data_IF_970840828978
#
_entry.id   IF_970840828978
#
_cell.length_a   1.000
_cell.length_b   1.000
_cell.length_c   1.000
_cell.angle_alpha   90.00
_cell.angle_beta   90.00
_cell.angle_gamma   90.00
#
_symmetry.space_group_name_H-M   'P 1'
#
loop_
_entity.id
_entity.type
_entity.pdbx_description
1 polymer ?
#
# COMPACT_ATOMS: atom_id res chain seq x y z
N UNK A 1 -46.99 10.96 76.90
CA UNK A 1 -47.13 12.18 77.53
C UNK A 1 -47.22 12.99 76.51
N UNK A 2 -47.61 13.54 76.05
CA UNK A 2 -47.41 14.56 74.84
C UNK A 2 -47.00 15.76 75.27
N UNK A 3 -46.03 16.60 75.22
CA UNK A 3 -45.54 17.79 75.55
C UNK A 3 -46.30 19.08 74.60
N UNK A 4 -47.01 19.91 75.07
CA UNK A 4 -47.14 20.99 74.18
C UNK A 4 -46.03 21.72 73.52
N UNK A 5 -46.15 21.86 72.24
CA UNK A 5 -45.41 22.56 71.33
C UNK A 5 -43.77 21.64 70.93
N UNK A 6 -44.23 20.14 71.21
CA UNK A 6 -42.66 19.24 71.11
C UNK A 6 -43.55 18.02 70.12
N UNK A 7 -42.72 17.90 68.78
CA UNK A 7 -43.50 16.74 68.08
C UNK A 7 -42.32 16.24 67.33
N UNK A 8 -42.48 14.97 66.44
CA UNK A 8 -41.45 14.08 65.94
C UNK A 8 -41.82 13.26 64.85
N UNK A 9 -41.08 13.17 64.47
CA UNK A 9 -41.78 11.80 63.55
C UNK A 9 -40.43 11.44 61.94
N UNK A 10 -40.67 10.57 61.39
CA UNK A 10 -40.01 10.00 60.55
C UNK A 10 -40.44 10.82 59.43
N UNK A 11 -39.59 11.17 58.30
CA UNK A 11 -39.93 11.18 57.23
C UNK A 11 -39.34 10.84 56.12
N UNK A 12 -40.00 9.52 54.84
CA UNK A 12 -38.98 8.94 54.20
C UNK A 12 -38.82 9.24 52.82
N UNK A 13 -37.36 9.65 52.32
CA UNK A 13 -37.46 9.99 51.35
C UNK A 13 -37.05 8.80 50.64
N UNK A 14 -37.42 9.10 48.95
CA UNK A 14 -37.19 7.65 48.19
C UNK A 14 -36.99 8.89 46.89
N UNK A 15 -35.61 8.12 46.26
CA UNK A 15 -35.35 8.66 45.27
C UNK A 15 -34.66 7.20 44.57
N UNK A 16 -34.83 7.43 43.04
CA UNK A 16 -34.79 6.41 42.01
C UNK A 16 -33.31 7.09 41.34
N UNK A 17 -31.98 6.00 41.64
CA UNK A 17 -31.02 6.04 40.64
C UNK A 17 -31.07 4.75 39.14
N UNK A 18 -30.51 5.40 38.32
CA UNK A 18 -30.62 4.41 36.94
C UNK A 18 -29.48 4.91 36.05
N UNK A 19 -28.07 3.79 35.79
CA UNK A 19 -27.13 3.65 35.19
C UNK A 19 -27.43 3.04 34.22
N UNK A 20 -26.87 3.20 32.98
CA UNK A 20 -27.17 2.93 31.48
C UNK A 20 -25.28 2.89 31.06
N UNK A 21 -24.84 2.13 30.61
CA UNK A 21 -23.45 1.83 30.42
C UNK A 21 -23.87 1.06 29.21
N UNK A 22 -22.90 1.49 27.92
CA UNK A 22 -22.98 0.48 26.54
C UNK A 22 -21.32 -0.18 26.55
N UNK A 23 -21.50 -1.08 26.64
CA UNK A 23 -19.62 -2.38 26.16
C UNK A 23 -20.11 -2.62 24.36
N UNK A 24 -19.59 -2.08 23.87
CA UNK A 24 -19.09 -2.28 22.02
C UNK A 24 -18.92 -3.92 22.33
N UNK A 25 -18.89 -4.81 21.94
CA UNK A 25 -18.36 -5.97 21.27
C UNK A 25 -18.03 -5.88 20.03
N UNK A 26 -17.80 -5.26 19.17
CA UNK A 26 -17.95 -5.66 17.60
C UNK A 26 -17.98 -4.39 17.20
N UNK A 27 -17.49 -4.28 15.92
CA UNK A 27 -18.35 -3.39 14.65
C UNK A 27 -18.05 -3.33 13.60
N UNK A 28 -19.62 -4.08 13.17
CA UNK A 28 -19.46 -4.04 11.81
C UNK A 28 -18.85 -3.07 10.52
N UNK A 29 -18.33 -3.44 9.65
CA UNK A 29 -17.72 -2.87 8.72
C UNK A 29 -18.38 -3.67 7.89
N UNK A 30 -19.11 -3.12 6.65
CA UNK A 30 -19.14 -3.54 4.98
C UNK A 30 -18.35 -4.23 4.17
N UNK A 31 -18.44 -5.19 3.65
CA UNK A 31 -17.16 -5.87 3.00
C UNK A 31 -16.35 -6.10 3.61
N UNK A 32 -15.79 -6.00 4.88
CA UNK A 32 -14.85 -7.00 5.24
C UNK A 32 -15.36 -8.26 5.53
N UNK A 33 -14.29 -8.93 5.77
CA UNK A 33 -14.26 -10.37 5.81
C UNK A 33 -14.37 -10.69 7.61
N UNK A 34 -14.63 -9.65 8.47
CA UNK A 34 -14.61 -10.03 9.71
C UNK A 34 -15.12 -8.31 10.28
N UNK A 35 -15.74 -8.71 11.55
CA UNK A 35 -15.83 -7.43 12.24
C UNK A 35 -14.06 -7.45 13.50
N UNK A 36 -14.60 -5.68 13.78
CA UNK A 36 -13.48 -5.56 14.43
C UNK A 36 -14.04 -5.69 16.34
N UNK A 37 -13.08 -6.88 16.61
CA UNK A 37 -13.64 -6.92 18.03
C UNK A 37 -12.99 -6.46 19.21
N UNK A 38 -11.92 -5.54 18.89
CA UNK A 38 -11.21 -5.23 20.03
C UNK A 38 -10.30 -3.64 19.78
N UNK A 39 -10.18 -2.86 20.57
CA UNK A 39 -9.50 -1.56 20.62
C UNK A 39 -8.10 -1.56 19.91
N UNK A 40 -8.09 -1.16 18.84
CA UNK A 40 -7.05 -0.93 17.56
C UNK A 40 -6.98 -2.21 16.60
N UNK A 41 -7.73 -2.95 16.56
CA UNK A 41 -7.77 -4.12 15.93
C UNK A 41 -8.48 -3.44 14.21
N UNK A 42 -7.75 -4.06 13.33
CA UNK A 42 -8.09 -3.57 11.74
C UNK A 42 -8.99 -4.36 11.08
N UNK A 43 -9.59 -4.51 10.25
CA UNK A 43 -9.97 -4.82 9.50
C UNK A 43 -9.70 -4.50 7.84
N UNK A 44 -9.63 -5.70 7.06
CA UNK A 44 -9.44 -5.05 4.96
C UNK A 44 -10.50 -5.14 4.65
N UNK A 45 -10.64 -3.83 4.03
CA UNK A 45 -11.94 -4.28 2.94
C UNK A 45 -11.03 -4.25 1.78
N UNK A 46 -11.51 -5.23 0.58
CA UNK A 46 -11.41 -5.32 -0.51
C UNK A 46 -12.41 -4.13 -1.80
N UNK A 47 -11.98 -4.38 -2.99
CA UNK A 47 -13.16 -3.58 -3.63
C UNK A 47 -14.51 -4.16 -4.01
N UNK A 48 -14.78 -3.10 -4.59
CA UNK A 48 -16.85 -3.67 -4.25
C UNK A 48 -16.92 -5.02 -4.89
N UNK A 49 -17.74 -5.72 -4.89
CA UNK A 49 -17.85 -6.99 -5.20
C UNK A 49 -18.22 -7.10 -7.18
N UNK A 50 -17.25 -7.34 -7.18
CA UNK A 50 -18.00 -7.64 -8.72
C UNK A 50 -16.45 -6.94 -9.25
N UNK A 51 -15.90 -5.62 -8.69
CA UNK A 51 -15.09 -5.05 -9.18
C UNK A 51 -13.68 -5.63 -8.96
N UNK A 52 -12.47 -4.53 -9.62
CA UNK A 52 -10.71 -4.91 -9.06
C UNK A 52 -10.05 -3.84 -8.41
N UNK A 53 -10.81 -2.79 -9.12
CA UNK A 53 -10.41 -1.36 -9.12
C UNK A 53 -11.08 -0.75 -7.44
N UNK A 54 -10.25 0.40 -6.89
CA UNK A 54 -11.31 0.39 -4.87
C UNK A 54 -11.13 1.98 -6.05
N UNK A 55 -10.78 2.55 -6.95
CA UNK A 55 -11.63 3.98 -7.28
C UNK A 55 -11.10 4.89 -6.26
N UNK A 56 -11.15 6.51 -6.44
CA UNK A 56 -11.27 7.59 -6.06
C UNK A 56 -11.65 7.72 -4.53
N UNK A 57 -12.68 6.98 -4.07
CA UNK A 57 -13.21 6.14 -2.66
C UNK A 57 -14.17 5.41 -2.51
N UNK A 58 -14.14 4.80 -1.12
CA UNK A 58 -14.95 3.71 -0.62
C UNK A 58 -16.30 4.12 0.04
N UNK A 59 -17.48 4.16 -0.21
CA UNK A 59 -18.03 4.51 1.10
C UNK A 59 -18.74 3.14 2.15
N UNK A 60 -18.12 3.07 2.92
CA UNK A 60 -18.64 1.96 4.22
C UNK A 60 -19.53 1.95 5.40
N UNK A 61 -20.38 1.15 5.06
CA UNK A 61 -21.49 1.20 6.18
C UNK A 61 -21.24 0.71 7.20
N UNK A 62 -20.78 1.11 8.61
CA UNK A 62 -20.26 0.97 9.70
C UNK A 62 -21.67 1.01 11.14
N UNK A 63 -21.42 -0.11 12.20
CA UNK A 63 -22.58 -0.22 12.83
C UNK A 63 -21.85 -0.78 14.32
N UNK A 64 -22.11 -0.42 15.07
CA UNK A 64 -21.12 -0.93 16.20
C UNK A 64 -22.43 -1.75 17.33
N UNK A 65 -22.17 -3.07 17.77
CA UNK A 65 -23.00 -4.54 18.23
C UNK A 65 -22.55 -4.48 19.33
N UNK A 66 -22.66 -4.60 20.51
CA UNK A 66 -23.30 -4.86 21.85
C UNK A 66 -24.38 -4.87 22.68
N UNK A 67 -23.58 -4.65 24.01
CA UNK A 67 -24.44 -4.64 25.19
C UNK A 67 -24.83 -3.64 25.90
N UNK A 68 -26.49 -2.96 25.98
CA UNK A 68 -26.88 -2.46 26.86
C UNK A 68 -26.86 -2.73 28.29
N UNK A 69 -26.44 -2.14 29.75
CA UNK A 69 -26.52 -2.97 30.72
C UNK A 69 -27.51 -1.58 31.33
N UNK A 70 -28.69 -1.99 32.21
CA UNK A 70 -29.18 -1.05 33.26
C UNK A 70 -28.96 -1.45 34.39
N UNK A 71 -28.74 -0.46 35.42
CA UNK A 71 -28.77 -1.04 36.77
C UNK A 71 -29.12 0.26 37.69
N UNK A 72 -30.41 -0.17 38.22
CA UNK A 72 -31.51 0.79 38.90
C UNK A 72 -31.55 0.46 40.35
N UNK A 73 -31.42 1.61 40.99
CA UNK A 73 -31.20 1.33 43.24
C UNK A 73 -32.42 2.47 43.42
N UNK A 74 -32.99 2.13 43.99
CA UNK A 74 -34.47 2.83 44.56
C UNK A 74 -33.74 3.38 45.73
N UNK A 75 -32.92 4.73 46.34
CA UNK A 75 -32.35 5.22 47.29
C UNK A 75 -33.52 5.33 48.55
N UNK A 76 -33.92 4.89 49.78
CA UNK A 76 -34.26 5.03 50.99
C UNK A 76 -33.36 6.09 51.80
N UNK A 77 -34.00 7.35 51.81
CA UNK A 77 -33.12 7.99 53.10
C UNK A 77 -33.95 8.67 53.99
N UNK A 78 -34.20 7.97 54.78
CA UNK A 78 -35.14 8.43 56.32
C UNK A 78 -34.30 9.43 57.05
N UNK A 79 -35.04 10.75 57.63
CA UNK A 79 -34.57 11.76 57.72
C UNK A 79 -36.27 11.81 59.64
N UNK A 80 -34.95 11.68 60.26
CA UNK A 80 -35.41 12.08 61.51
C UNK A 80 -35.58 13.31 61.90
N UNK A 81 -37.24 14.32 61.73
CA UNK A 81 -37.29 15.34 62.72
C UNK A 81 -38.06 15.38 64.09
N UNK A 82 -37.22 16.27 64.47
CA UNK A 82 -37.61 17.45 65.27
C UNK A 82 -38.05 18.11 65.82
N UNK A 83 -39.37 18.86 66.36
CA UNK A 83 -40.16 19.73 66.32
C UNK A 83 -40.11 20.49 67.71
N UNK A 84 -39.51 21.85 68.21
CA UNK A 84 -39.84 22.33 69.28
C UNK A 84 -40.06 23.67 69.51
N UNK A 85 -40.99 24.11 69.56
CA UNK A 85 -41.76 25.72 69.40
C UNK A 85 -41.53 26.04 68.16
N UNK A 86 -42.09 25.66 67.37
CA UNK A 86 -41.99 25.99 66.03
C UNK A 86 -40.88 26.17 65.25
N UNK A 87 -39.68 25.62 65.62
CA UNK A 87 -38.43 25.24 64.97
C UNK A 87 -38.21 23.80 64.56
N UNK A 88 -37.56 23.11 63.52
CA UNK A 88 -37.74 22.18 62.72
C UNK A 88 -36.23 21.57 62.83
N UNK A 89 -35.90 20.05 63.60
CA UNK A 89 -34.61 19.91 63.32
C UNK A 89 -34.61 18.41 62.61
N UNK A 90 -34.00 18.67 61.40
CA UNK A 90 -33.75 16.92 60.69
C UNK A 90 -32.10 16.70 60.63
N UNK A 91 -32.40 15.05 61.29
CA UNK A 91 -31.17 14.30 61.48
C UNK A 91 -31.28 13.32 60.28
N UNK A 92 -30.54 13.03 59.29
CA UNK A 92 -30.73 12.52 58.41
C UNK A 92 -30.04 10.85 58.87
N UNK A 93 -30.23 9.55 58.79
CA UNK A 93 -30.33 8.43 59.17
C UNK A 93 -28.91 7.87 58.74
N UNK A 94 -29.52 7.33 57.61
CA UNK A 94 -28.65 7.03 56.58
C UNK A 94 -29.56 6.67 54.69
N UNK A 95 -28.46 6.64 54.12
CA UNK A 95 -29.37 6.70 52.87
C UNK A 95 -28.96 4.70 52.52
N UNK A 96 -30.57 4.25 51.70
CA UNK A 96 -30.01 2.57 52.02
C UNK A 96 -30.36 2.32 50.29
N UNK A 97 -29.79 2.35 49.10
CA UNK A 97 -29.71 1.61 48.44
C UNK A 97 -30.29 0.42 48.16
N UNK A 98 -31.80 -0.09 47.27
CA UNK A 98 -32.53 -1.11 46.79
C UNK A 98 -32.24 -1.35 45.72
N UNK A 99 -31.53 -2.55 45.05
CA UNK A 99 -31.49 -2.79 43.71
C UNK A 99 -32.42 -3.20 42.92
N UNK A 100 -32.95 -2.71 41.98
CA UNK A 100 -34.79 -2.92 41.48
C UNK A 100 -34.73 -3.53 40.17
N UNK A 101 -33.75 -3.24 39.48
CA UNK A 101 -33.05 -4.05 38.09
C UNK A 101 -31.50 -4.01 37.59
N UNK A 102 -31.16 -4.88 36.94
CA UNK A 102 -30.07 -5.29 36.83
C UNK A 102 -30.19 -5.86 35.15
N UNK A 103 -30.54 -5.43 34.34
CA UNK A 103 -30.50 -6.25 33.03
C UNK A 103 -29.43 -5.80 31.68
N UNK A 104 -29.79 -6.66 31.02
CA UNK A 104 -28.90 -6.40 29.71
C UNK A 104 -29.67 -7.17 28.62
N UNK A 105 -29.64 -5.84 27.60
CA UNK A 105 -30.16 -6.06 26.41
C UNK A 105 -28.79 -5.86 25.31
N UNK A 106 -29.04 -7.15 24.34
CA UNK A 106 -28.10 -6.72 22.94
C UNK A 106 -28.22 -5.94 22.20
N UNK A 107 -28.03 -5.14 21.85
CA UNK A 107 -28.32 -3.60 21.29
C UNK A 107 -27.31 -3.87 19.75
N UNK A 108 -28.13 -3.76 18.45
CA UNK A 108 -27.67 -3.18 17.09
C UNK A 108 -27.92 -1.84 16.97
N UNK A 109 -26.71 -0.91 16.60
CA UNK A 109 -27.14 0.04 16.04
C UNK A 109 -27.42 0.65 14.40
N UNK A 110 -28.01 1.39 14.13
CA UNK A 110 -28.18 1.99 12.89
C UNK A 110 -27.06 1.79 12.24
N UNK A 111 -27.05 1.54 10.58
CA UNK A 111 -25.70 1.68 9.73
C UNK A 111 -25.24 3.18 9.65
N UNK A 112 -24.17 3.61 10.03
CA UNK A 112 -23.57 4.66 9.47
C UNK A 112 -22.65 4.51 8.66
N UNK A 113 -22.74 5.55 7.77
CA UNK A 113 -21.91 5.35 6.15
C UNK A 113 -20.51 6.82 6.61
N UNK A 114 -19.61 5.70 6.07
CA UNK A 114 -18.21 6.30 6.53
C UNK A 114 -17.71 6.44 4.83
N UNK A 115 -17.53 7.37 4.52
CA UNK A 115 -16.42 7.99 3.47
C UNK A 115 -15.16 7.66 3.63
N UNK A 116 -14.00 6.92 2.76
CA UNK A 116 -12.95 6.64 2.53
C UNK A 116 -12.31 7.33 1.73
N UNK A 117 -11.41 8.28 1.61
CA UNK A 117 -10.89 8.67 -0.02
C UNK A 117 -9.73 7.61 0.30
N UNK A 118 -9.58 7.49 -1.23
CA UNK A 118 -8.44 6.66 -1.45
C UNK A 118 -7.97 7.55 -2.95
N UNK A 119 -6.12 7.40 -2.82
CA UNK A 119 -5.60 7.29 -4.48
C UNK A 119 -5.61 6.71 -5.20
N UNK A 120 -5.88 7.19 -6.24
CA UNK A 120 -6.07 6.41 -7.83
C UNK A 120 -5.24 7.27 -8.74
N UNK A 121 -4.20 6.12 -8.99
CA UNK A 121 -3.24 6.56 -10.34
C UNK A 121 -3.62 6.33 -11.71
N UNK A 122 -3.69 7.64 -12.38
CA UNK A 122 -4.04 7.49 -13.53
C UNK A 122 -2.17 7.88 -14.53
N UNK A 123 -2.09 7.26 -15.54
CA UNK A 123 -0.64 7.19 -16.32
C UNK A 123 -1.52 6.77 -17.18
N UNK A 124 -1.02 7.80 -18.27
CA UNK A 124 -1.39 7.53 -19.93
C UNK A 124 -0.82 6.45 -20.98
N UNK A 125 0.22 6.07 -20.52
CA UNK A 125 1.36 5.77 -21.40
C UNK A 125 1.73 3.97 -20.77
N UNK A 126 1.99 3.08 -21.41
CA UNK A 126 2.86 1.84 -20.95
C UNK A 126 3.79 1.87 -21.56
N UNK A 127 4.08 2.85 -22.37
CA UNK A 127 5.66 2.24 -23.27
C UNK A 127 6.42 4.14 -23.38
N UNK A 128 7.49 4.31 -23.50
CA UNK A 128 8.16 5.48 -24.18
C UNK A 128 9.37 4.97 -24.49
N UNK A 129 9.23 5.51 -26.07
CA UNK A 129 10.08 5.00 -27.17
C UNK A 129 10.69 6.73 -27.79
N UNK A 130 11.90 6.43 -27.71
CA UNK A 130 12.98 7.31 -27.52
C UNK A 130 13.17 7.70 -29.38
N UNK A 131 13.30 6.68 -30.23
CA UNK A 131 13.75 6.77 -31.28
C UNK A 131 15.03 5.97 -31.67
N UNK A 132 15.65 6.68 -32.72
CA UNK A 132 17.00 7.03 -33.23
C UNK A 132 17.60 8.07 -32.34
N UNK A 133 18.73 7.95 -31.49
CA UNK A 133 19.46 9.14 -31.13
C UNK A 133 21.32 8.68 -31.45
N UNK A 134 22.08 9.91 -32.15
CA UNK A 134 23.31 9.32 -31.88
C UNK A 134 23.84 9.05 -30.75
N UNK A 135 25.08 8.32 -31.13
CA UNK A 135 25.29 7.76 -29.80
C UNK A 135 26.51 9.09 -29.50
N UNK A 136 26.15 9.46 -27.95
CA UNK A 136 26.76 10.42 -27.27
C UNK A 136 25.53 11.58 -27.01
N UNK A 137 24.69 11.81 -27.89
CA UNK A 137 23.28 12.34 -27.93
C UNK A 137 22.62 12.03 -26.54
N UNK A 138 21.46 12.77 -26.48
CA UNK A 138 20.71 12.56 -25.63
C UNK A 138 19.26 12.94 -25.74
N UNK A 139 18.21 12.34 -25.48
CA UNK A 139 16.50 12.61 -25.55
C UNK A 139 15.99 12.44 -24.66
N UNK A 140 14.96 13.19 -24.11
CA UNK A 140 14.18 13.39 -23.43
C UNK A 140 12.77 12.78 -23.56
N UNK A 141 12.02 12.75 -22.94
CA UNK A 141 10.48 11.58 -23.00
C UNK A 141 9.95 12.68 -22.17
N UNK A 142 8.66 13.13 -21.82
CA UNK A 142 7.46 12.90 -20.61
C UNK A 142 6.39 12.15 -20.78
N UNK A 143 6.46 11.87 -19.60
CA UNK A 143 4.61 11.29 -19.41
C UNK A 143 4.30 11.97 -17.98
N UNK A 144 2.97 12.16 -18.01
CA UNK A 144 1.81 12.81 -16.82
C UNK A 144 1.50 11.98 -15.74
N UNK A 145 1.92 12.12 -14.66
CA UNK A 145 1.20 11.18 -13.53
C UNK A 145 0.48 11.78 -12.84
N UNK A 146 -1.04 11.54 -12.59
CA UNK A 146 -2.10 11.94 -12.26
C UNK A 146 -2.62 11.40 -10.76
N UNK A 147 -3.07 12.00 -9.89
CA UNK A 147 -4.15 11.78 -9.19
C UNK A 147 -5.71 11.85 -8.84
N UNK A 148 -6.61 10.84 -9.72
CA UNK A 148 -7.88 10.96 -10.03
C UNK A 148 -8.37 10.70 -8.89
N UNK A 149 -8.02 10.65 -7.49
CA UNK A 149 -8.56 10.02 -6.49
C UNK A 149 -8.84 11.52 -5.09
N UNK A 150 -9.42 10.78 -4.25
CA UNK A 150 -9.66 11.73 -3.00
C UNK A 150 -8.73 11.76 -1.85
N UNK A 151 -7.78 10.97 -1.94
CA UNK A 151 -6.49 10.88 -1.11
C UNK A 151 -4.86 11.25 -1.76
N UNK A 152 -4.25 11.73 -0.74
CA UNK A 152 -3.13 12.15 -1.34
C UNK A 152 -2.45 10.96 -2.04
N UNK A 153 -1.61 10.88 -3.17
CA UNK A 153 -1.18 9.60 -4.12
C UNK A 153 0.78 10.07 -3.38
N UNK A 154 1.06 9.26 -3.61
CA UNK A 154 1.93 9.09 -2.81
C UNK A 154 3.20 8.37 -4.30
N UNK A 155 4.15 8.72 -5.16
CA UNK A 155 4.25 8.17 -6.69
C UNK A 155 6.35 7.70 -5.65
N UNK A 156 6.79 7.31 -5.79
CA UNK A 156 8.63 6.56 -6.17
C UNK A 156 8.99 6.49 -7.78
N UNK A 157 9.80 6.62 -8.58
CA UNK A 157 10.59 6.23 -9.62
C UNK A 157 11.76 5.17 -8.82
N UNK A 158 11.36 4.40 -9.56
CA UNK A 158 13.15 3.35 -9.31
C UNK A 158 13.69 3.52 -10.70
N UNK A 159 15.31 3.85 -10.32
CA UNK A 159 15.89 4.03 -11.55
C UNK A 159 15.74 2.89 -12.69
N UNK A 160 15.67 3.61 -13.80
CA UNK A 160 16.03 2.25 -15.00
C UNK A 160 17.37 2.27 -15.52
N UNK A 161 17.41 1.01 -16.02
CA UNK A 161 19.15 0.66 -16.33
C UNK A 161 19.35 1.59 -17.41
N UNK A 162 20.35 1.87 -17.35
CA UNK A 162 21.67 2.72 -18.46
C UNK A 162 21.66 1.79 -20.02
N UNK A 163 20.79 2.74 -20.66
CA UNK A 163 21.05 3.84 -21.13
C UNK A 163 20.27 4.88 -20.69
N UNK A 164 19.13 4.58 -20.04
CA UNK A 164 17.73 5.00 -19.67
C UNK A 164 18.66 5.71 -18.41
N UNK A 165 17.67 6.92 -18.14
CA UNK A 165 18.02 7.57 -16.52
C UNK A 165 16.23 8.34 -16.33
N UNK A 166 15.81 8.03 -15.02
CA UNK A 166 14.71 9.11 -14.57
C UNK A 166 15.28 9.98 -13.43
N UNK A 167 14.22 10.77 -13.44
CA UNK A 167 14.34 11.53 -11.61
C UNK A 167 14.17 10.52 -10.74
N UNK A 168 14.62 10.36 -9.82
CA UNK A 168 14.66 9.85 -8.83
C UNK A 168 13.93 10.72 -7.41
N UNK A 169 12.50 10.84 -7.95
CA UNK A 169 11.67 12.10 -7.16
C UNK A 169 10.72 11.00 -6.35
N UNK A 170 10.53 11.37 -5.35
CA UNK A 170 9.09 10.36 -4.59
C UNK A 170 8.57 12.01 -4.76
N UNK A 171 7.63 11.37 -4.84
CA UNK A 171 6.80 12.89 -5.66
C UNK A 171 5.41 12.54 -4.78
N UNK A 172 4.89 13.47 -3.90
CA UNK A 172 3.32 13.46 -3.16
C UNK A 172 2.17 14.38 -3.87
N UNK A 173 1.14 13.34 -5.05
CA UNK A 173 0.52 14.12 -5.63
C UNK A 173 -1.13 14.90 -4.54
N UNK A 174 -1.90 15.87 -4.51
CA UNK A 174 -2.50 16.46 -3.75
C UNK A 174 -3.83 15.53 -4.66
N UNK A 175 -4.92 15.68 -4.09
CA UNK A 175 -6.44 14.69 -4.80
C UNK A 175 -7.03 15.64 -6.12
N UNK A 176 -6.71 15.23 -7.27
CA UNK A 176 -6.85 15.82 -8.58
C UNK A 176 -6.48 16.72 -9.55
N UNK A 177 -4.72 16.56 -9.04
CA UNK A 177 -3.62 17.05 -9.47
C UNK A 177 -2.79 15.87 -10.08
N UNK A 178 -1.92 16.85 -11.13
CA UNK A 178 -0.83 15.86 -11.87
C UNK A 178 0.34 16.63 -12.08
N UNK A 179 1.49 15.72 -12.52
CA UNK A 179 2.92 16.69 -12.63
C UNK A 179 3.49 15.56 -13.68
N UNK A 180 4.36 16.53 -14.60
CA UNK A 180 5.17 15.68 -15.66
C UNK A 180 6.64 15.26 -14.92
N UNK A 181 6.39 14.24 -15.45
CA UNK A 181 7.68 13.14 -14.70
C UNK A 181 8.38 13.26 -16.46
N UNK A 182 9.68 13.07 -16.15
CA UNK A 182 10.44 12.99 -17.40
C UNK A 182 11.93 11.67 -17.38
N UNK A 183 11.68 11.07 -18.50
CA UNK A 183 12.87 10.18 -18.78
C UNK A 183 13.81 10.33 -19.57
N UNK A 184 15.13 10.05 -19.12
CA UNK A 184 16.19 10.58 -20.61
C UNK A 184 16.69 9.07 -21.08
N UNK A 185 17.02 9.43 -22.19
CA UNK A 185 17.87 8.23 -23.15
C UNK A 185 19.02 8.74 -23.87
N UNK A 186 20.08 8.16 -23.09
CA UNK A 186 21.69 8.43 -23.61
C UNK A 186 22.38 7.51 -24.47
N UNK A 187 22.82 7.06 -25.25
CA UNK A 187 23.00 5.67 -25.89
C UNK A 187 25.01 5.82 -25.69
N UNK A 188 25.00 5.26 -25.50
CA UNK A 188 27.01 5.27 -25.69
C UNK A 188 27.65 4.15 -27.07
N UNK A 189 26.60 3.08 -26.67
CA UNK A 189 26.62 2.29 -27.78
C UNK A 189 25.80 2.52 -29.26
N UNK A 190 26.67 2.06 -30.63
CA UNK A 190 25.10 1.45 -31.39
C UNK A 190 24.41 0.73 -31.36
N UNK A 191 22.95 0.37 -31.43
CA UNK A 191 22.05 -0.96 -31.59
C UNK A 191 20.80 -0.17 -30.55
N UNK A 192 19.75 -1.03 -30.47
CA UNK A 192 18.69 -1.21 -30.18
C UNK A 192 19.26 -1.50 -28.10
N UNK A 193 18.10 -0.20 -27.13
CA UNK A 193 18.51 -0.41 -25.92
C UNK A 193 16.78 -0.83 -25.09
N UNK A 194 16.35 -1.35 -24.67
CA UNK A 194 15.35 -1.52 -24.12
C UNK A 194 15.75 -1.68 -22.17
N UNK A 195 14.75 -1.17 -21.61
CA UNK A 195 14.75 -0.72 -20.22
C UNK A 195 13.39 -1.36 -19.92
N UNK A 196 12.78 -0.84 -18.49
CA UNK A 196 11.78 -0.63 -17.32
C UNK A 196 12.01 -0.19 -16.58
N UNK A 197 10.90 1.12 -16.28
CA UNK A 197 10.88 2.15 -15.16
C UNK A 197 10.03 1.26 -14.45
N UNK A 198 10.23 1.26 -13.25
CA UNK A 198 9.62 0.49 -12.16
C UNK A 198 9.05 1.94 -11.12
N UNK A 199 7.29 2.00 -11.16
CA UNK A 199 7.03 3.20 -10.16
C UNK A 199 6.13 2.37 -8.97
N UNK A 200 6.51 2.24 -7.81
CA UNK A 200 5.98 2.32 -6.98
C UNK A 200 5.33 3.31 -6.17
N UNK A 201 3.65 3.07 -6.13
CA UNK A 201 2.52 3.77 -5.50
C UNK A 201 2.09 3.37 -4.20
N UNK A 202 1.25 4.02 -3.59
CA UNK A 202 0.27 3.89 -2.33
C UNK A 202 -1.10 3.59 -2.85
N UNK A 203 -1.50 3.70 -4.26
CA UNK A 203 -2.64 3.27 -4.79
C UNK A 203 -3.16 1.67 -4.57
N UNK A 204 -3.91 1.51 -3.22
CA UNK A 204 -4.68 -0.11 -3.23
C UNK A 204 -4.58 -1.11 -4.51
N UNK A 205 -4.66 -0.65 -5.78
CA UNK A 205 -5.03 -1.76 -6.56
C UNK A 205 -3.66 -1.60 -8.14
N UNK A 206 -3.34 -0.60 -7.64
CA UNK A 206 -2.15 0.24 -8.44
C UNK A 206 -0.58 0.34 -7.81
N UNK A 207 -0.52 -0.33 -6.63
CA UNK A 207 0.75 -0.19 -6.27
C UNK A 207 2.38 -0.26 -6.35
N UNK A 208 2.22 -1.16 -7.78
CA UNK A 208 3.40 -1.01 -8.84
C UNK A 208 3.03 -0.79 -10.02
N UNK A 209 3.52 -0.07 -10.77
CA UNK A 209 3.66 -0.07 -12.17
C UNK A 209 4.66 -0.38 -13.42
N UNK A 210 4.37 -0.91 -14.39
CA UNK A 210 5.43 -0.78 -15.08
C UNK A 210 5.64 -0.59 -16.17
N UNK A 211 6.63 0.93 -16.93
CA UNK A 211 6.10 1.32 -18.06
C UNK A 211 7.92 0.98 -18.97
N UNK A 212 7.46 0.45 -20.49
CA UNK A 212 8.54 -0.13 -21.12
C UNK A 212 10.14 1.10 -21.79
N UNK A 213 10.67 1.32 -22.02
CA UNK A 213 11.47 1.93 -22.24
C UNK A 213 12.14 1.63 -23.60
N UNK A 214 12.50 2.43 -24.90
CA UNK A 214 12.88 1.59 -25.73
C UNK A 214 13.66 2.62 -26.87
N UNK A 215 14.45 2.86 -27.36
CA UNK A 215 15.39 3.22 -28.34
C UNK A 215 16.51 2.68 -28.68
N UNK A 216 16.90 3.26 -29.85
CA UNK A 216 17.94 2.81 -30.78
C UNK A 216 19.39 4.02 -30.52
N UNK A 217 20.69 3.71 -30.64
CA UNK A 217 21.64 4.45 -30.83
C UNK A 217 22.29 4.44 -31.96
N UNK A 218 22.51 5.28 -32.56
CA UNK A 218 23.01 5.35 -34.07
C UNK A 218 24.35 5.41 -34.36
N UNK A 219 25.31 4.52 -34.67
CA UNK A 219 26.62 4.48 -34.99
C UNK A 219 27.19 6.26 -35.66
N UNK A 220 28.12 6.50 -35.11
CA UNK A 220 28.47 7.77 -35.60
C UNK A 220 29.07 7.75 -37.38
N UNK A 221 28.38 8.43 -38.10
CA UNK A 221 28.18 8.48 -39.51
C UNK A 221 29.52 7.86 -39.79
N UNK A 222 29.99 6.95 -40.48
CA UNK A 222 31.55 6.60 -41.22
C UNK A 222 32.42 7.33 -41.82
N UNK A 223 32.42 8.35 -41.13
CA UNK A 223 33.47 9.34 -41.77
C UNK A 223 34.87 8.12 -41.88
N UNK A 224 34.46 7.79 -42.75
CA UNK A 224 35.98 6.80 -42.80
C UNK A 224 37.10 7.44 -43.47
N UNK A 225 38.27 7.08 -43.44
CA UNK A 225 39.59 8.21 -43.72
C UNK A 225 39.30 8.75 -45.10
N UNK A 226 39.17 10.12 -45.15
CA UNK A 226 39.15 10.68 -46.51
C UNK A 226 40.03 9.81 -47.25
N UNK A 227 39.21 9.83 -48.13
CA UNK A 227 39.71 9.20 -49.64
C UNK A 227 40.27 10.53 -50.13
N UNK A 228 42.01 9.70 -50.08
CA UNK A 228 43.06 10.47 -50.77
C UNK A 228 42.50 10.27 -51.87
N UNK A 229 41.72 10.79 -52.74
CA UNK A 229 42.00 10.91 -54.42
C UNK A 229 42.94 10.83 -55.01
N UNK A 230 43.96 9.59 -54.88
CA UNK A 230 45.34 9.52 -55.60
C UNK A 230 45.25 9.86 -57.00
N UNK A 231 45.23 11.35 -57.27
CA UNK A 231 45.58 11.99 -58.61
C UNK A 231 46.67 11.21 -59.64
N UNK A 232 46.51 11.06 -60.71
CA UNK A 232 47.01 10.20 -61.33
C UNK A 232 48.42 10.68 -61.99
N UNK A 233 49.38 11.33 -61.08
CA UNK A 233 50.66 11.81 -62.03
C UNK A 233 51.83 10.84 -61.57
N UNK A 234 52.43 10.00 -62.76
CA UNK A 234 53.28 9.34 -62.89
C UNK A 234 54.72 9.59 -62.06
N UNK A 235 55.64 9.02 -62.06
CA UNK A 235 56.86 9.54 -61.46
C UNK A 235 57.73 8.64 -61.15
N UNK A 236 58.85 7.63 -62.08
CA UNK A 236 59.42 7.05 -61.33
C UNK A 236 60.48 7.52 -60.94
N UNK A 237 61.31 7.16 -59.71
CA UNK A 237 62.75 7.02 -59.28
C UNK A 237 62.81 5.39 -58.28
N UNK A 238 63.39 4.53 -59.19
CA UNK A 238 63.73 3.20 -58.35
C UNK A 238 65.79 3.79 -58.42
N UNK A 239 66.17 3.75 -57.17
CA UNK A 239 67.52 3.39 -57.02
C UNK A 239 67.76 2.46 -55.76
N UNK A 240 68.51 1.68 -55.82
CA UNK A 240 68.77 0.74 -54.93
C UNK A 240 69.50 0.93 -53.49
N UNK A 241 68.73 0.18 -52.39
CA UNK A 241 69.67 0.32 -51.47
C UNK A 241 69.28 -0.92 -50.61
N UNK A 242 70.74 -1.60 -50.36
CA UNK A 242 70.92 -3.18 -50.13
C UNK A 242 70.53 -3.61 -48.72
N UNK A 243 70.52 -5.03 -49.16
CA UNK A 243 69.92 -5.60 -48.26
C UNK A 243 71.35 -6.18 -47.20
N UNK A 244 70.53 -5.73 -45.80
CA UNK A 244 71.20 -6.28 -44.25
C UNK A 244 70.01 -7.15 -43.84
N UNK A 245 69.68 -8.62 -44.19
CA UNK A 245 69.66 -8.82 -43.02
C UNK A 245 70.26 -9.38 -41.54
N UNK A 246 69.25 -9.27 -40.20
CA UNK A 246 69.34 -9.91 -39.23
C UNK A 246 68.31 -10.21 -38.83
N UNK A 247 67.57 -11.75 -38.56
CA UNK A 247 67.08 -11.99 -36.75
C UNK A 247 66.03 -11.38 -36.68
N UNK A 248 64.92 -12.51 -37.16
CA UNK A 248 63.63 -12.70 -37.43
C UNK A 248 63.22 -13.71 -36.66
N UNK A 249 62.97 -14.06 -35.36
CA UNK A 249 62.88 -15.46 -34.77
C UNK A 249 61.01 -14.92 -34.78
N UNK A 250 60.92 -16.99 -35.19
CA UNK A 250 59.79 -17.23 -35.79
C UNK A 250 58.38 -17.30 -34.45
N UNK A 251 57.16 -17.92 -34.72
CA UNK A 251 57.39 -19.01 -35.39
C UNK A 251 55.53 -19.00 -35.53
N UNK A 252 54.73 -19.83 -36.99
CA UNK A 252 53.94 -20.47 -37.00
C UNK A 252 52.27 -20.94 -35.78
N UNK A 253 51.84 -20.46 -37.03
CA UNK A 253 50.32 -20.90 -36.62
C UNK A 253 50.56 -22.98 -36.57
N UNK A 254 49.13 -23.03 -35.75
CA UNK A 254 48.95 -24.61 -35.12
C UNK A 254 47.49 -24.49 -34.92
N UNK A 255 46.53 -25.30 -35.82
CA UNK A 255 45.66 -25.38 -35.36
C UNK A 255 45.05 -26.53 -34.88
N UNK A 256 43.94 -27.54 -34.79
CA UNK A 256 43.43 -27.71 -33.14
C UNK A 256 43.90 -29.38 -33.01
N UNK A 257 43.61 -29.77 -31.26
CA UNK A 257 43.90 -31.07 -31.35
C UNK A 257 43.28 -31.53 -29.88
N UNK A 258 42.06 -31.83 -29.63
CA UNK A 258 41.80 -32.53 -28.67
C UNK A 258 42.00 -32.73 -27.37
N UNK A 259 41.62 -32.50 -26.20
CA UNK A 259 41.48 -33.42 -25.17
C UNK A 259 40.06 -33.51 -24.28
N UNK A 260 39.57 -34.72 -24.12
CA UNK A 260 38.67 -35.72 -23.64
C UNK A 260 38.40 -34.91 -22.12
N UNK A 261 36.85 -35.42 -21.62
CA UNK A 261 35.97 -34.63 -20.86
C UNK A 261 36.00 -34.48 -19.46
N UNK A 262 36.06 -33.93 -18.33
CA UNK A 262 35.70 -34.30 -17.32
C UNK A 262 34.07 -34.82 -17.06
N UNK A 263 33.92 -36.04 -15.88
CA UNK A 263 32.82 -37.15 -15.92
C UNK A 263 31.58 -36.32 -15.68
N UNK A 264 30.47 -37.08 -15.27
CA UNK A 264 29.02 -37.04 -15.30
C UNK A 264 28.94 -37.11 -13.68
N UNK A 265 28.05 -35.95 -13.32
CA UNK A 265 27.66 -35.97 -11.72
C UNK A 265 26.58 -35.18 -12.15
N UNK A 266 25.52 -35.74 -12.25
CA UNK A 266 23.71 -35.43 -11.78
C UNK A 266 23.05 -36.83 -11.56
N UNK A 267 22.70 -36.83 -10.33
CA UNK A 267 22.03 -38.01 -9.60
C UNK A 267 20.60 -37.64 -10.01
N UNK A 268 19.70 -38.92 -10.01
CA UNK A 268 18.02 -38.26 -10.24
C UNK A 268 17.75 -38.78 -8.89
N UNK A 269 17.04 -37.21 -8.86
CA UNK A 269 16.07 -37.44 -7.43
C UNK A 269 14.50 -36.88 -8.01
N UNK A 270 13.79 -38.14 -8.03
CA UNK A 270 12.37 -37.03 -8.31
C UNK A 270 11.80 -38.18 -6.74
N UNK A 271 11.20 -36.95 -6.31
CA UNK A 271 10.28 -37.02 -5.28
C UNK A 271 9.27 -35.73 -5.18
N UNK A 272 8.08 -35.34 -5.34
CA UNK A 272 7.03 -36.68 -4.59
C UNK A 272 5.70 -35.68 -4.59
N UNK A 273 5.11 -36.17 -5.42
CA UNK A 273 3.86 -35.37 -5.29
C UNK A 273 2.24 -35.98 -4.21
N UNK A 274 2.26 -35.34 -3.11
CA UNK A 274 1.23 -36.16 -2.33
C UNK A 274 -0.25 -35.17 -2.59
N UNK A 275 -0.84 -36.00 -3.00
CA UNK A 275 -2.50 -35.67 -3.15
C UNK A 275 -2.43 -36.12 -1.33
N UNK A 276 -3.55 -34.70 -0.75
CA UNK A 276 -3.97 -35.42 0.48
C UNK A 276 -5.81 -34.67 0.52
N UNK A 277 -6.28 -35.79 -0.07
CA UNK A 277 -7.90 -35.72 0.06
C UNK A 277 -8.32 -35.65 1.91
N UNK A 278 -9.15 -34.35 2.11
CA UNK A 278 -9.36 -34.33 3.39
C UNK A 278 -10.84 -33.78 3.26
N UNK A 279 -11.91 -34.58 3.32
CA UNK A 279 -13.20 -34.72 3.25
C UNK A 279 -13.08 -34.26 4.76
N UNK A 280 -14.38 -33.26 4.83
CA UNK A 280 -14.97 -33.44 6.15
C UNK A 280 -16.60 -32.21 6.02
N UNK A 281 -17.86 -32.79 6.56
CA UNK A 281 -18.73 -33.05 6.47
C UNK A 281 -19.91 -31.82 6.30
N UNK A 282 -20.78 -31.85 5.70
CA UNK A 282 -21.67 -30.42 4.88
C UNK A 282 -22.88 -31.15 6.45
N UNK A 283 -23.15 -30.34 7.42
CA UNK A 283 -24.30 -30.73 7.58
C UNK A 283 -25.47 -29.74 7.68
N UNK A 284 -26.29 -29.53 6.80
CA UNK A 284 -27.65 -29.00 6.29
C UNK A 284 -28.64 -29.55 8.09
N UNK A 285 -28.54 -28.20 8.41
CA UNK A 285 -29.89 -27.98 9.19
C UNK A 285 -30.74 -27.34 8.22
N UNK A 286 -31.49 -27.91 8.09
CA UNK A 286 -33.28 -27.44 7.80
C UNK A 286 -33.70 -26.75 8.72
N UNK A 287 -34.39 -24.72 9.00
CA UNK A 287 -35.55 -24.65 9.25
C UNK A 287 -35.51 -23.26 8.76
#
# INVERSE_FOLDING_TARGET
ISIPGVGGGIVLTVQGDLRTSYQTLQIIVSDAPSPITMEGAFTAVGPDPGFFDYGASKDLLTHPEGNLMFDADIILAPVLYLSFVGTRIDYPIAEVPIGVAAEQESVIFDDHATHVPLPDLRIGVTELSFGEIPVGGMSARTFTVANDGEAPLEVTLRSPMAPFAGDLATLTLPPGTDAPMTVSFNPDMAGAANAVLIIDTNDPDESMLVLRLDGTGLGAPDTGPPTYDAGPDGGADAGPVALVEEGGCGCRIATPGSRRPHGPGVGPWALGLLIALGAVARIRRRR
#
